data_IF_879443034084
#
_entry.id   IF_879443034084
#
_cell.length_a   1.000
_cell.length_b   1.000
_cell.length_c   1.000
_cell.angle_alpha   90.00
_cell.angle_beta   90.00
_cell.angle_gamma   90.00
#
_symmetry.space_group_name_H-M   'P 1'
#
loop_
_entity.id
_entity.type
_entity.pdbx_description
1 polymer ?
#
# COMPACT_ATOMS: atom_id res chain seq x y z
N UNK A 1 -8.79 1.16 -3.38
CA UNK A 1 -7.29 1.65 -2.97
C UNK A 1 -7.24 2.70 -4.01
N UNK A 2 -5.93 3.29 -4.32
CA UNK A 2 -5.44 4.53 -5.05
C UNK A 2 -4.73 3.59 -6.23
N UNK A 3 -4.82 3.32 -7.48
CA UNK A 3 -4.55 2.31 -8.03
C UNK A 3 -2.79 2.96 -8.12
N UNK A 4 -2.37 4.01 -7.65
CA UNK A 4 -0.74 4.58 -7.39
C UNK A 4 -0.26 3.38 -6.39
N UNK A 5 -0.71 2.90 -5.65
CA UNK A 5 -0.41 1.93 -4.57
C UNK A 5 0.30 0.84 -5.05
N UNK A 6 -0.41 0.46 -6.18
CA UNK A 6 -0.22 -1.09 -6.80
C UNK A 6 1.25 -1.30 -7.37
N UNK A 7 2.04 -2.05 -7.16
CA UNK A 7 3.28 -2.50 -7.01
C UNK A 7 3.35 -3.59 -8.06
N UNK A 8 4.26 -3.50 -8.79
CA UNK A 8 4.95 -5.17 -9.43
C UNK A 8 5.94 -5.88 -9.53
N UNK A 9 5.82 -6.65 -8.43
CA UNK A 9 7.44 -7.53 -8.79
C UNK A 9 7.48 -9.25 -9.11
N UNK A 10 7.92 -9.90 -9.70
CA UNK A 10 8.44 -10.76 -10.17
C UNK A 10 7.09 -11.61 -10.45
N UNK A 11 6.63 -10.83 -11.14
CA UNK A 11 4.87 -11.41 -11.92
C UNK A 11 4.15 -10.98 -11.06
N UNK A 12 4.01 -11.20 -9.60
CA UNK A 12 3.01 -10.76 -8.74
C UNK A 12 2.74 -8.86 -8.69
N UNK A 13 1.25 -8.63 -8.50
CA UNK A 13 0.79 -7.61 -8.33
C UNK A 13 0.38 -7.64 -6.51
N UNK A 14 1.41 -6.63 -5.79
CA UNK A 14 1.39 -6.34 -4.47
C UNK A 14 1.02 -4.93 -4.19
N UNK A 15 1.17 -4.82 -3.01
CA UNK A 15 0.72 -3.11 -2.51
C UNK A 15 1.89 -3.15 -0.76
N UNK A 16 2.60 -2.15 -0.66
CA UNK A 16 2.92 -1.94 0.60
C UNK A 16 2.07 -1.73 1.71
N UNK A 17 1.52 -2.58 2.70
CA UNK A 17 1.02 -2.18 4.10
C UNK A 17 1.73 -1.24 5.03
N UNK A 18 1.33 -0.59 5.58
CA UNK A 18 1.88 0.29 6.42
C UNK A 18 1.62 -0.55 7.80
N UNK A 19 2.64 -1.02 8.69
CA UNK A 19 2.93 -1.53 10.38
C UNK A 19 2.86 0.08 10.94
N UNK A 20 1.70 0.61 11.46
CA UNK A 20 1.91 1.69 12.16
C UNK A 20 2.39 1.70 13.46
N UNK A 21 2.34 0.74 14.42
CA UNK A 21 3.69 0.22 15.41
C UNK A 21 5.11 0.14 14.97
N UNK A 22 5.39 0.11 14.27
CA UNK A 22 6.55 -0.61 13.81
C UNK A 22 7.47 0.51 12.78
N UNK A 23 6.69 1.01 12.16
CA UNK A 23 6.88 2.86 11.06
C UNK A 23 7.45 1.89 10.16
N UNK A 24 6.86 0.59 9.79
CA UNK A 24 7.24 -0.02 8.47
C UNK A 24 6.73 -0.62 7.40
N UNK A 25 6.95 -1.19 6.65
CA UNK A 25 5.52 -1.89 5.67
C UNK A 25 6.40 -3.21 5.73
N UNK A 26 5.08 -4.37 5.30
CA UNK A 26 4.43 -5.30 4.57
C UNK A 26 4.80 -5.23 3.01
N UNK A 27 4.83 -6.23 2.55
CA UNK A 27 4.34 -6.79 1.23
C UNK A 27 3.40 -7.45 1.25
N UNK A 28 2.13 -7.08 0.41
CA UNK A 28 1.08 -8.20 0.69
C UNK A 28 0.62 -8.13 -1.49
N UNK A 29 0.84 -9.46 -1.17
CA UNK A 29 -0.11 -9.97 -2.76
C UNK A 29 -1.71 -9.39 -2.63
N UNK A 30 -2.08 -9.25 -4.05
CA UNK A 30 -3.38 -8.46 -4.13
C UNK A 30 -3.90 -8.85 -5.52
N UNK A 31 -5.07 -9.64 -5.47
CA UNK A 31 -5.70 -9.59 -6.54
C UNK A 31 -6.57 -8.39 -6.84
N UNK A 32 -5.93 -7.16 -8.17
CA UNK A 32 -7.04 -6.48 -8.68
C UNK A 32 -8.01 -6.90 -9.46
N UNK A 33 -8.95 -5.79 -8.39
CA UNK A 33 -10.50 -6.25 -9.34
C UNK A 33 -11.34 -5.32 -10.34
N UNK A 34 -12.04 -4.50 -10.17
CA UNK A 34 -12.34 -3.46 -11.03
C UNK A 34 -11.96 -2.00 -10.49
N UNK A 35 -11.41 -1.68 -11.91
CA UNK A 35 -10.77 -0.13 -11.90
C UNK A 35 -12.09 1.11 -11.94
N UNK A 36 -12.64 2.45 -11.08
CA UNK A 36 -13.19 3.33 -11.16
C UNK A 36 -12.13 4.46 -10.87
N UNK A 37 -12.32 5.78 -12.22
CA UNK A 37 -11.26 6.57 -12.03
C UNK A 37 -10.10 6.37 -11.14
N UNK A 38 -9.14 6.75 -10.29
CA UNK A 38 -8.00 6.88 -10.04
C UNK A 38 -8.13 5.57 -8.59
N UNK A 39 -9.03 4.97 -8.95
CA UNK A 39 -9.68 3.80 -7.17
C UNK A 39 -9.48 2.58 -8.28
N UNK A 40 -8.51 1.22 -7.33
CA UNK A 40 -8.89 -0.10 -7.90
C UNK A 40 -9.10 -0.63 -6.76
N UNK A 41 -10.67 -1.90 -7.34
CA UNK A 41 -10.71 -2.89 -5.95
C UNK A 41 -9.34 -3.92 -5.68
N UNK A 42 -9.27 -4.38 -4.76
CA UNK A 42 -8.24 -5.36 -4.37
C UNK A 42 -8.57 -5.88 -3.41
N UNK A 43 -8.54 -7.30 -3.39
CA UNK A 43 -8.39 -8.41 -2.54
C UNK A 43 -7.12 -8.76 -1.63
N UNK A 44 -6.93 -8.83 -1.17
CA UNK A 44 -5.89 -9.30 0.14
C UNK A 44 -5.30 -8.39 0.99
N UNK A 45 -6.58 -7.28 1.18
CA UNK A 45 -6.53 -6.60 2.33
C UNK A 45 -7.00 -5.90 3.19
N UNK A 46 -7.58 -5.30 4.34
CA UNK A 46 -7.99 -4.99 5.38
C UNK A 46 -8.94 -3.59 5.25
N UNK A 47 -9.73 -3.54 5.38
CA UNK A 47 -10.19 -2.44 5.59
C UNK A 47 -10.01 -1.56 6.29
N UNK A 48 -9.35 -0.39 6.49
CA UNK A 48 -8.60 0.46 7.67
C UNK A 48 -6.84 0.50 7.29
N UNK A 49 -6.40 -0.58 6.31
CA UNK A 49 -5.20 -0.92 6.52
C UNK A 49 -4.92 0.21 5.47
N UNK A 50 -3.40 1.04 5.61
CA UNK A 50 -3.02 2.24 4.80
C UNK A 50 -2.15 1.39 3.90
N UNK A 51 -2.34 1.81 2.48
CA UNK A 51 -0.86 1.77 2.20
C UNK A 51 -0.11 2.35 1.21
N UNK A 52 0.80 2.57 1.01
CA UNK A 52 2.12 3.42 0.37
C UNK A 52 2.10 3.73 -1.00
N UNK A 53 1.66 4.60 -1.08
CA UNK A 53 1.29 5.28 -2.97
C UNK A 53 2.21 6.47 -3.27
N UNK A 54 3.13 6.56 -2.44
CA UNK A 54 4.84 7.16 -3.17
C UNK A 54 5.48 6.96 -2.45
N UNK A 55 6.78 6.46 -3.20
CA UNK A 55 8.32 5.78 -2.96
C UNK A 55 8.34 4.25 -2.78
N UNK A 56 7.34 3.91 -3.46
CA UNK A 56 7.00 2.36 -3.02
C UNK A 56 8.56 1.49 -3.94
N UNK A 57 8.61 2.20 -4.69
CA UNK A 57 10.21 1.27 -5.95
C UNK A 57 11.13 1.24 -5.00
N UNK A 58 11.20 2.45 -3.81
CA UNK A 58 12.32 2.00 -3.04
C UNK A 58 12.52 1.33 -1.95
N UNK A 59 11.34 0.50 -1.20
CA UNK A 59 10.77 -0.50 -0.42
C UNK A 59 10.86 -1.67 -0.85
N UNK A 60 11.52 -2.70 0.22
CA UNK A 60 11.25 -3.88 0.09
C UNK A 60 10.52 -4.37 1.53
N UNK A 61 9.85 -5.48 1.70
CA UNK A 61 9.60 -6.40 2.97
C UNK A 61 10.50 -5.98 4.35
N UNK A 62 9.38 -5.27 4.97
CA UNK A 62 9.80 -4.31 6.30
C UNK A 62 10.81 -3.49 6.27
N UNK A 63 10.68 -2.88 5.29
CA UNK A 63 11.58 -1.82 5.01
C UNK A 63 11.18 -0.30 5.77
N UNK A 64 12.00 0.83 7.06
CA UNK A 64 10.93 1.26 7.47
C UNK A 64 10.99 2.76 6.87
N UNK A 65 9.81 3.21 7.25
CA UNK A 65 9.52 4.27 6.50
C UNK A 65 9.24 5.74 7.66
N UNK A 66 9.13 6.79 7.25
CA UNK A 66 8.78 7.60 7.75
C UNK A 66 7.31 8.25 7.75
N UNK A 67 6.19 7.91 8.70
CA UNK A 67 5.23 8.50 8.31
C UNK A 67 4.76 10.00 8.69
N UNK A 68 4.55 11.25 7.44
CA UNK A 68 4.39 12.19 7.79
C UNK A 68 3.10 12.67 8.91
N UNK A 69 3.38 13.48 9.74
CA UNK A 69 2.53 13.64 10.87
C UNK A 69 0.78 13.88 10.10
N UNK A 70 0.84 14.20 8.89
CA UNK A 70 0.12 15.15 8.18
C UNK A 70 -0.91 13.88 7.34
N UNK A 71 -0.44 13.34 7.30
CA UNK A 71 -1.03 12.08 5.84
C UNK A 71 -2.23 11.37 6.98
N UNK A 72 -2.47 11.11 8.69
CA UNK A 72 -3.68 10.22 9.29
C UNK A 72 -4.78 11.44 9.62
N UNK A 73 -4.78 12.82 9.65
CA UNK A 73 -5.21 13.82 10.40
C UNK A 73 -6.71 13.20 9.42
N UNK A 74 -6.96 12.85 8.41
CA UNK A 74 -8.69 12.92 7.47
C UNK A 74 -8.76 11.53 7.96
N UNK A 75 -9.73 11.11 9.10
CA UNK A 75 -10.34 9.78 9.43
C UNK A 75 -11.90 10.67 9.95
#
# INVERSE_FOLDING_TARGET
IPEQALTKRNDQTGVFVVMVKDSGVRWNNVTVGIKEGDLVQVQGIEKGEYVVTLGQQFLDDNSKIIIPENEFAKQ
#
